data_IF_655172723238
#
_entry.id   IF_655172723238
#
_cell.length_a   1.000
_cell.length_b   1.000
_cell.length_c   1.000
_cell.angle_alpha   90.00
_cell.angle_beta   90.00
_cell.angle_gamma   90.00
#
_symmetry.space_group_name_H-M   'P 1'
#
loop_
_entity.id
_entity.type
_entity.pdbx_description
1 polymer ?
#
# COMPACT_ATOMS: atom_id res chain seq x y z
N UNK A 1 10.30 3.77 -27.06
CA UNK A 1 10.12 4.20 -26.13
C UNK A 1 11.13 4.23 -25.11
N UNK A 2 11.34 5.30 -24.20
CA UNK A 2 11.89 4.97 -22.93
C UNK A 2 11.38 6.32 -21.70
N UNK A 3 11.35 6.01 -20.77
CA UNK A 3 11.54 7.03 -19.83
C UNK A 3 12.94 6.88 -18.71
N UNK A 4 13.78 7.75 -18.30
CA UNK A 4 14.32 8.00 -17.00
C UNK A 4 13.67 9.11 -15.93
N UNK A 5 14.03 8.48 -14.71
CA UNK A 5 14.12 8.94 -13.43
C UNK A 5 15.30 9.16 -12.98
N UNK A 6 15.76 10.55 -12.19
CA UNK A 6 16.96 10.78 -11.57
C UNK A 6 16.67 11.55 -10.23
N UNK A 7 17.23 11.02 -9.22
CA UNK A 7 16.81 11.80 -7.28
C UNK A 7 18.06 12.22 -7.13
N UNK A 8 18.19 13.29 -6.24
CA UNK A 8 19.06 14.11 -5.28
C UNK A 8 18.28 14.14 -4.01
N UNK A 9 19.04 13.77 -2.91
CA UNK A 9 18.20 14.10 -1.50
C UNK A 9 17.44 12.74 -1.19
N UNK A 10 16.46 12.92 0.15
CA UNK A 10 16.35 11.71 0.47
C UNK A 10 14.28 11.20 0.29
N UNK A 11 13.81 12.31 -0.18
CA UNK A 11 12.89 12.04 -0.58
C UNK A 11 12.62 10.41 -1.87
N UNK A 12 11.51 9.97 -2.29
CA UNK A 12 11.40 8.80 -2.52
C UNK A 12 10.36 9.11 -4.14
N UNK A 13 10.92 8.08 -5.01
CA UNK A 13 10.04 8.30 -6.03
C UNK A 13 9.51 6.52 -6.40
N UNK A 14 8.33 6.73 -6.32
CA UNK A 14 7.49 5.23 -6.63
C UNK A 14 7.10 5.26 -7.58
N UNK A 15 7.13 4.09 -8.55
CA UNK A 15 6.65 3.46 -9.37
C UNK A 15 5.30 2.71 -9.62
N UNK A 16 4.10 2.82 -10.24
CA UNK A 16 3.52 1.78 -10.35
C UNK A 16 3.43 1.06 -11.90
N UNK A 17 4.22 0.18 -12.65
CA UNK A 17 4.03 -0.72 -13.38
C UNK A 17 3.32 -1.47 -13.85
N UNK A 18 2.90 -2.33 -14.71
CA UNK A 18 2.36 -3.76 -15.15
C UNK A 18 3.35 -4.13 -15.71
N UNK A 19 3.60 -5.13 -14.86
CA UNK A 19 4.39 -6.80 -15.27
C UNK A 19 3.68 -7.66 -15.31
N UNK A 20 3.68 -8.45 -16.48
CA UNK A 20 2.69 -9.46 -16.78
C UNK A 20 1.42 -9.56 -15.63
N UNK A 21 0.58 -8.51 -16.87
CA UNK A 21 -0.95 -8.53 -16.66
C UNK A 21 -0.96 -8.08 -14.83
N UNK A 22 -0.11 -8.00 -13.94
CA UNK A 22 0.09 -7.39 -12.55
C UNK A 22 0.26 -6.11 -12.23
N UNK A 23 -0.09 -5.52 -11.59
CA UNK A 23 0.49 -4.04 -11.07
C UNK A 23 1.36 -4.73 -10.04
N UNK A 24 2.69 -3.93 -10.12
CA UNK A 24 3.52 -3.62 -9.54
C UNK A 24 3.96 -2.32 -8.92
N UNK A 25 4.11 -2.36 -7.85
CA UNK A 25 4.82 -0.85 -7.18
C UNK A 25 6.24 -1.03 -6.26
N UNK A 26 7.00 -0.04 -6.96
CA UNK A 26 8.41 -0.81 -6.53
C UNK A 26 8.67 1.19 -6.41
N UNK A 27 10.63 1.11 -6.11
CA UNK A 27 11.34 2.63 -6.02
C UNK A 27 11.78 2.03 -7.25
N UNK A 28 11.92 2.69 -8.22
CA UNK A 28 12.80 2.55 -9.50
C UNK A 28 14.04 3.25 -8.69
N UNK A 29 14.73 4.26 -8.41
CA UNK A 29 15.39 4.71 -7.65
C UNK A 29 15.87 4.25 -6.55
N UNK A 30 17.22 3.90 -6.15
CA UNK A 30 17.68 2.93 -5.28
C UNK A 30 18.01 4.43 -3.95
N UNK A 31 17.55 3.72 -2.66
CA UNK A 31 17.68 4.63 -1.95
C UNK A 31 19.59 5.14 -1.48
N UNK A 32 19.75 6.14 -0.74
CA UNK A 32 20.63 7.17 -0.67
C UNK A 32 21.15 6.98 0.19
N UNK A 33 22.20 5.82 0.56
CA UNK A 33 22.66 5.29 2.14
C UNK A 33 23.75 6.57 3.17
N UNK A 34 23.99 7.63 2.19
CA UNK A 34 24.83 8.85 2.57
C UNK A 34 23.57 10.01 3.02
N UNK A 35 22.41 9.65 2.71
CA UNK A 35 21.12 10.03 3.79
C UNK A 35 20.58 9.55 5.13
N UNK A 36 21.07 9.78 6.33
CA UNK A 36 21.02 9.61 7.42
C UNK A 36 20.83 10.41 8.53
N UNK A 37 19.94 10.29 9.07
CA UNK A 37 19.47 10.62 9.89
C UNK A 37 19.10 12.22 9.90
N UNK A 38 19.63 13.33 9.74
CA UNK A 38 19.43 15.00 9.44
C UNK A 38 20.33 15.28 8.43
N UNK A 39 21.24 14.06 7.78
CA UNK A 39 21.90 14.71 6.25
C UNK A 39 21.32 13.80 5.48
N UNK A 40 21.15 15.16 4.47
CA UNK A 40 20.38 14.54 3.31
C UNK A 40 21.82 15.23 1.74
N UNK A 41 22.12 14.65 0.96
CA UNK A 41 22.84 14.89 -0.65
C UNK A 41 22.12 16.33 -1.09
N UNK A 42 22.58 17.40 -1.42
CA UNK A 42 22.22 18.44 -1.81
C UNK A 42 23.09 19.25 -3.08
N UNK A 43 22.03 19.89 -3.89
CA UNK A 43 22.86 20.54 -4.75
C UNK A 43 23.88 21.90 -4.49
N UNK A 44 23.86 22.38 -3.27
CA UNK A 44 24.82 23.12 -2.73
C UNK A 44 26.18 22.22 -2.52
N UNK A 45 26.01 20.57 -2.56
CA UNK A 45 27.11 19.71 -2.16
C UNK A 45 28.39 20.26 -3.60
N UNK A 46 29.51 20.14 -3.47
CA UNK A 46 30.46 20.58 -4.23
C UNK A 46 30.81 19.18 -5.00
N UNK A 47 30.57 18.07 -4.83
CA UNK A 47 30.23 17.04 -5.28
C UNK A 47 28.83 16.88 -5.65
N UNK A 48 27.80 17.43 -5.47
CA UNK A 48 26.60 17.07 -5.90
C UNK A 48 26.01 16.12 -7.54
N UNK A 49 27.33 16.78 -8.12
CA UNK A 49 26.40 15.63 -9.80
C UNK A 49 26.91 14.01 -9.51
N UNK A 50 27.96 13.98 -8.75
CA UNK A 50 27.94 11.97 -8.42
C UNK A 50 27.62 11.67 -7.70
N UNK A 51 26.68 12.69 -6.60
CA UNK A 51 25.75 12.16 -5.83
C UNK A 51 24.06 11.66 -6.13
N UNK A 52 24.07 12.18 -7.61
CA UNK A 52 22.86 11.83 -8.42
C UNK A 52 22.95 10.23 -8.55
N UNK A 53 21.29 10.05 -8.18
CA UNK A 53 20.85 8.66 -8.44
C UNK A 53 19.94 8.64 -9.64
N UNK A 54 19.64 7.45 -10.43
CA UNK A 54 19.36 7.34 -11.71
C UNK A 54 18.33 5.96 -12.45
N UNK A 55 17.33 6.05 -12.37
CA UNK A 55 16.82 4.79 -13.11
C UNK A 55 16.32 5.13 -14.80
N UNK A 56 16.88 4.06 -15.89
CA UNK A 56 16.36 4.04 -16.92
C UNK A 56 15.82 3.31 -17.20
N UNK A 57 14.41 3.18 -18.03
CA UNK A 57 14.22 1.55 -18.52
C UNK A 57 13.71 2.01 -20.20
N UNK A 58 14.19 1.25 -21.23
CA UNK A 58 14.09 1.85 -22.85
C UNK A 58 13.75 0.28 -23.20
N UNK A 59 12.48 -0.58 -22.21
CA UNK A 59 11.40 -1.64 -22.93
C UNK A 59 9.98 -0.90 -23.81
N UNK A 60 10.22 0.26 -23.78
CA UNK A 60 8.93 0.66 -24.41
C UNK A 60 7.79 0.71 -23.32
N UNK A 61 7.89 0.24 -22.02
CA UNK A 61 6.45 0.05 -21.27
C UNK A 61 6.69 1.40 -19.72
N UNK A 62 5.64 2.41 -20.26
CA UNK A 62 5.86 3.12 -19.25
C UNK A 62 5.00 3.02 -18.31
N UNK A 63 5.35 3.22 -17.01
CA UNK A 63 4.54 3.39 -15.46
C UNK A 63 2.60 3.76 -15.66
N UNK A 64 1.98 3.44 -15.46
CA UNK A 64 1.10 3.63 -15.42
C UNK A 64 0.76 4.99 -14.33
N UNK A 65 1.46 5.62 -13.15
CA UNK A 65 1.93 6.12 -12.74
C UNK A 65 3.52 6.40 -11.96
N UNK A 66 4.01 7.47 -11.83
CA UNK A 66 5.29 7.58 -11.01
C UNK A 66 4.51 8.99 -9.87
N UNK A 67 4.85 8.81 -8.72
CA UNK A 67 4.73 9.78 -7.35
C UNK A 67 6.36 9.62 -7.02
N UNK A 68 5.96 11.42 -7.03
CA UNK A 68 7.59 11.94 -6.45
C UNK A 68 6.83 12.66 -4.75
N UNK A 69 7.40 11.80 -3.49
CA UNK A 69 7.30 12.86 -2.20
C UNK A 69 8.40 12.77 -1.54
N UNK A 70 8.16 14.04 -0.80
CA UNK A 70 9.51 14.41 0.04
C UNK A 70 9.40 13.13 0.84
N UNK A 71 10.51 13.43 1.92
CA UNK A 71 11.02 12.50 2.95
C UNK A 71 9.92 12.55 4.03
N UNK A 72 9.03 13.32 4.52
CA UNK A 72 7.62 13.57 5.51
C UNK A 72 7.06 12.72 5.32
N UNK A 73 7.00 12.72 3.81
CA UNK A 73 5.93 11.23 2.94
C UNK A 73 6.24 10.15 3.54
N UNK A 74 7.49 9.39 3.49
CA UNK A 74 8.00 8.24 3.92
C UNK A 74 8.12 8.23 5.55
N UNK A 75 8.48 8.94 6.10
CA UNK A 75 9.17 8.82 7.28
C UNK A 75 7.30 8.79 8.22
N UNK A 76 5.85 9.10 7.57
CA UNK A 76 4.69 9.11 7.79
C UNK A 76 3.92 7.75 8.21
N UNK A 77 4.79 7.19 7.22
CA UNK A 77 4.21 5.80 6.73
C UNK A 77 4.61 4.59 7.30
N UNK A 78 6.07 4.25 7.58
CA UNK A 78 6.70 3.29 8.14
C UNK A 78 7.26 2.14 7.06
N UNK A 79 6.49 2.07 6.11
CA UNK A 79 6.61 0.74 5.12
C UNK A 79 6.41 1.25 3.99
N UNK A 80 6.49 0.52 2.86
CA UNK A 80 6.64 0.90 1.35
C UNK A 80 5.26 0.58 1.22
N UNK A 81 4.20 -0.49 2.15
CA UNK A 81 3.05 -0.87 1.31
C UNK A 81 1.88 0.09 1.60
N UNK A 82 2.44 0.57 2.79
CA UNK A 82 1.35 1.93 3.64
C UNK A 82 1.78 2.94 2.44
N UNK A 83 2.93 3.47 2.11
CA UNK A 83 2.87 4.20 1.47
C UNK A 83 2.29 4.09 0.02
N UNK A 84 2.34 3.07 -0.39
CA UNK A 84 1.97 2.28 -2.19
C UNK A 84 0.85 2.48 -2.11
N UNK A 85 0.03 1.93 -0.88
CA UNK A 85 -1.38 2.11 -0.75
C UNK A 85 -2.23 3.74 -0.86
N UNK A 86 -1.40 4.79 0.12
CA UNK A 86 -1.52 5.93 0.13
C UNK A 86 -1.64 6.64 -1.56
N UNK A 87 -0.43 5.85 -2.42
CA UNK A 87 -0.41 6.82 -3.96
C UNK A 87 -1.74 6.17 -4.31
N UNK A 88 -1.81 4.62 -3.98
CA UNK A 88 -2.79 3.99 -5.29
C UNK A 88 -4.32 4.69 -5.02
N UNK A 89 -4.95 5.21 -3.66
CA UNK A 89 -5.51 5.77 -3.42
C UNK A 89 -5.81 7.28 -3.77
N UNK A 90 -5.10 8.07 -4.22
CA UNK A 90 -4.36 8.96 -4.50
C UNK A 90 -5.33 8.88 -6.28
N UNK A 91 -4.84 8.47 -6.72
CA UNK A 91 -4.46 7.86 -8.38
C UNK A 91 -6.11 7.15 -8.30
N UNK A 92 -6.86 6.31 -7.51
CA UNK A 92 -7.93 6.08 -7.84
C UNK A 92 -8.63 7.35 -7.85
N UNK A 93 -8.50 8.34 -6.66
CA UNK A 93 -9.75 9.65 -7.07
C UNK A 93 -9.31 10.10 -7.77
N UNK A 94 -7.92 10.65 -8.71
CA UNK A 94 -7.74 10.81 -9.71
C UNK A 94 -8.76 10.46 -11.29
N UNK A 95 -8.62 9.00 -11.07
CA UNK A 95 -9.63 8.43 -11.89
C UNK A 95 -10.73 8.72 -11.49
N UNK A 96 -11.62 8.59 -10.59
CA UNK A 96 -12.71 8.78 -10.50
C UNK A 96 -13.36 10.22 -10.20
N UNK A 97 -12.67 11.16 -10.61
CA UNK A 97 -13.05 12.58 -9.91
C UNK A 97 -11.91 13.16 -10.66
N UNK A 98 -11.10 13.03 -11.03
CA UNK A 98 -10.51 13.95 -11.45
C UNK A 98 -9.20 14.99 -10.86
N UNK A 99 -8.05 15.16 -11.58
CA UNK A 99 -6.74 16.10 -10.65
C UNK A 99 -7.41 17.06 -9.47
N UNK A 100 -8.25 18.41 -10.11
CA UNK A 100 -8.61 19.15 -9.10
C UNK A 100 -9.40 18.45 -7.82
N UNK A 101 -9.95 17.60 -8.20
CA UNK A 101 -10.66 17.17 -6.94
C UNK A 101 -9.41 16.57 -5.81
N UNK A 102 -8.52 15.32 -6.51
CA UNK A 102 -7.55 15.29 -5.83
C UNK A 102 -6.77 15.77 -5.48
N UNK A 103 -6.55 17.12 -5.91
CA UNK A 103 -5.33 18.26 -5.09
C UNK A 103 -6.12 18.49 -3.61
N UNK A 104 -7.83 19.25 -4.12
CA UNK A 104 -8.32 19.60 -2.90
C UNK A 104 -8.17 19.16 -1.75
N UNK A 105 -8.10 17.52 -1.74
CA UNK A 105 -8.51 16.31 -0.72
C UNK A 105 -6.76 15.88 -0.53
N UNK A 106 -5.46 15.82 -1.24
CA UNK A 106 -4.26 16.45 -0.48
C UNK A 106 -4.31 17.59 0.12
N UNK A 107 -4.36 18.62 -0.22
CA UNK A 107 -4.13 19.93 0.53
C UNK A 107 -4.81 20.13 2.10
N UNK A 108 -6.11 18.93 2.09
CA UNK A 108 -6.76 18.77 2.96
C UNK A 108 -6.13 17.55 4.15
N UNK A 109 -5.39 16.56 3.58
CA UNK A 109 -4.95 15.12 4.15
C UNK A 109 -3.78 15.68 4.64
N UNK A 110 -2.41 16.26 3.85
CA UNK A 110 -1.13 16.21 3.78
C UNK A 110 -1.08 16.71 5.71
N UNK A 111 -1.73 17.85 5.62
CA UNK A 111 -1.46 18.49 7.47
C UNK A 111 -1.78 17.62 8.38
N UNK A 112 -2.75 16.44 8.39
CA UNK A 112 -3.09 16.07 9.25
C UNK A 112 -2.42 14.55 9.20
N UNK A 113 -1.48 14.55 8.32
CA UNK A 113 -0.79 13.12 8.08
C UNK A 113 0.20 13.53 8.45
N UNK A 114 1.20 15.03 8.49
CA UNK A 114 2.60 15.50 8.92
C UNK A 114 2.47 15.26 10.76
N UNK A 115 0.92 16.13 11.04
CA UNK A 115 0.65 16.47 12.44
C UNK A 115 0.53 14.50 13.09
N UNK A 116 0.45 13.83 12.29
CA UNK A 116 0.16 12.24 13.25
C UNK A 116 1.38 11.75 12.62
N UNK A 117 2.27 12.05 12.05
CA UNK A 117 3.43 10.74 11.42
C UNK A 117 4.82 11.47 11.57
N UNK A 118 5.33 11.71 10.56
CA UNK A 118 6.63 12.72 10.74
C UNK A 118 6.76 14.15 11.13
N UNK A 119 5.71 14.56 11.38
CA UNK A 119 5.35 15.85 11.86
C UNK A 119 6.48 17.27 10.72
N UNK A 120 6.93 16.68 9.74
CA UNK A 120 8.03 17.22 8.46
C UNK A 120 6.92 17.75 7.80
N UNK A 121 7.33 18.73 6.95
CA UNK A 121 6.82 19.33 5.58
C UNK A 121 6.84 18.19 4.29
N UNK A 122 5.41 18.52 3.89
CA UNK A 122 5.20 16.99 3.03
C UNK A 122 4.47 17.96 1.34
N UNK A 123 5.05 16.98 0.46
CA UNK A 123 4.72 17.47 -0.78
C UNK A 123 5.34 15.91 -1.67
N UNK A 124 3.91 16.50 -2.90
CA UNK A 124 3.50 15.17 -3.81
C UNK A 124 3.62 15.88 -4.63
N UNK A 125 4.07 14.92 -5.75
CA UNK A 125 3.97 15.43 -7.33
C UNK A 125 3.52 13.98 -7.83
N UNK A 126 2.83 14.19 -8.69
CA UNK A 126 2.34 12.05 -9.62
C UNK A 126 2.58 12.93 -11.32
N UNK A 127 2.86 12.13 -12.00
CA UNK A 127 2.88 11.84 -13.83
C UNK A 127 1.61 11.05 -13.61
N UNK A 128 1.04 10.42 -14.91
CA UNK A 128 0.35 9.19 -15.00
C UNK A 128 0.03 8.94 -16.30
N UNK A 129 -0.20 7.80 -17.05
CA UNK A 129 -1.08 7.39 -17.88
C UNK A 129 -1.68 7.72 -17.58
N UNK A 130 -3.05 8.60 -18.99
CA UNK A 130 -4.24 8.60 -19.04
C UNK A 130 -5.42 8.24 -20.26
N UNK A 131 -4.26 7.10 -21.00
CA UNK A 131 -4.78 6.51 -21.67
C UNK A 131 -5.91 5.56 -21.55
N UNK A 132 -5.68 4.97 -20.26
CA UNK A 132 -6.67 3.89 -19.85
C UNK A 132 -6.88 3.92 -18.77
N UNK A 133 -7.42 5.02 -17.87
CA UNK A 133 -8.03 5.19 -16.97
C UNK A 133 -8.51 4.17 -16.42
N UNK A 134 -9.64 3.47 -17.09
CA UNK A 134 -10.84 2.42 -15.90
C UNK A 134 -9.21 1.08 -15.82
N UNK A 135 -9.19 0.75 -16.50
CA UNK A 135 -8.00 -0.51 -16.62
C UNK A 135 -6.88 -0.38 -15.51
N UNK A 136 -6.98 0.86 -15.67
CA UNK A 136 -5.56 1.02 -14.21
C UNK A 136 -6.16 1.48 -13.11
N UNK A 137 -7.21 1.59 -12.92
CA UNK A 137 -8.53 1.58 -11.82
C UNK A 137 -8.39 -0.16 -11.10
N UNK A 138 -8.63 -0.69 -11.82
CA UNK A 138 -9.24 -2.37 -11.73
C UNK A 138 -7.99 -2.96 -11.66
N UNK A 139 -6.86 -2.62 -11.80
CA UNK A 139 -5.15 -3.48 -11.83
C UNK A 139 -4.79 -2.42 -10.41
N UNK A 140 -4.75 -1.55 -10.13
CA UNK A 140 -5.16 -0.61 -8.98
C UNK A 140 -5.35 -1.30 -7.10
N UNK A 141 -7.10 -1.79 -7.26
CA UNK A 141 -7.44 -2.27 -6.84
C UNK A 141 -7.15 -3.71 -6.77
N UNK A 142 -6.90 -4.75 -7.95
CA UNK A 142 -6.56 -6.25 -7.78
C UNK A 142 -5.28 -6.14 -6.95
N UNK A 143 -4.06 -5.08 -6.83
CA UNK A 143 -2.98 -5.24 -6.26
C UNK A 143 -3.39 -4.76 -5.11
N UNK A 144 -3.73 -3.82 -4.50
CA UNK A 144 -4.59 -3.75 -2.78
C UNK A 144 -5.42 -5.32 -2.61
N UNK A 145 -6.09 -5.61 -2.95
CA UNK A 145 -6.91 -7.27 -2.68
C UNK A 145 -5.91 -8.11 -2.42
N UNK A 146 -4.81 -8.45 -3.57
CA UNK A 146 -3.64 -9.39 -3.41
C UNK A 146 -2.90 -9.11 -1.86
N UNK A 147 -2.64 -8.33 -2.18
CA UNK A 147 -1.73 -7.01 -0.73
C UNK A 147 -2.35 -7.69 0.81
N UNK A 148 -3.56 -7.35 0.63
CA UNK A 148 -4.46 -7.74 1.78
C UNK A 148 -4.88 -9.21 1.91
N UNK A 149 -4.75 -9.74 1.06
CA UNK A 149 -5.64 -11.01 1.15
C UNK A 149 -4.27 -12.08 1.47
N UNK A 150 -2.78 -11.77 1.26
CA UNK A 150 -2.02 -12.24 1.10
C UNK A 150 -1.42 -12.06 3.19
N UNK A 151 -1.80 -11.14 2.84
CA UNK A 151 -2.09 -10.77 4.67
C UNK A 151 -2.66 -11.18 5.86
N UNK A 152 -4.01 -11.17 5.33
CA UNK A 152 -4.77 -12.33 6.15
C UNK A 152 -4.14 -13.72 6.14
N UNK A 153 -3.63 -13.98 5.20
CA UNK A 153 -3.29 -15.68 5.37
C UNK A 153 -2.22 -15.08 6.66
N UNK A 154 -0.78 -14.59 6.36
CA UNK A 154 -0.34 -14.33 7.33
C UNK A 154 -0.52 -14.17 8.61
N UNK A 155 -1.86 -13.40 8.86
CA UNK A 155 -2.26 -13.15 10.02
C UNK A 155 -3.22 -14.81 10.60
N UNK A 156 -3.99 -15.06 9.59
CA UNK A 156 -4.53 -16.47 9.95
C UNK A 156 -3.42 -17.50 10.10
N UNK A 157 -2.40 -17.80 9.35
CA UNK A 157 -1.67 -19.06 9.81
C UNK A 157 -1.18 -18.29 11.47
N UNK A 158 -0.82 -17.16 11.69
CA UNK A 158 -0.37 -17.08 13.13
C UNK A 158 -1.50 -16.92 14.14
N UNK A 159 -2.35 -16.58 14.13
CA UNK A 159 -3.54 -17.32 14.66
C UNK A 159 -3.72 -18.55 14.61
N UNK A 160 -3.57 -19.43 14.24
CA UNK A 160 -3.57 -21.23 14.03
C UNK A 160 -2.30 -21.67 14.85
N UNK A 161 -1.46 -20.88 14.65
CA UNK A 161 -0.28 -21.47 15.70
C UNK A 161 -0.19 -21.25 16.98
N UNK A 162 -0.74 -19.92 17.39
CA UNK A 162 -0.56 -19.50 18.62
C UNK A 162 -1.96 -20.11 19.21
N UNK A 163 -3.23 -20.50 18.21
CA UNK A 163 -3.84 -21.37 19.25
C UNK A 163 -3.24 -22.79 19.37
N UNK A 164 -2.97 -23.30 18.31
CA UNK A 164 -1.79 -24.90 19.12
C UNK A 164 -1.28 -24.39 19.75
N UNK A 165 -0.32 -22.97 20.18
CA UNK A 165 0.70 -22.96 21.43
C UNK A 165 -0.06 -22.83 22.65
N UNK A 166 -1.66 -22.59 23.07
CA UNK A 166 -2.45 -22.18 24.06
C UNK A 166 -3.15 -23.89 23.95
N UNK A 167 -3.66 -24.10 23.34
CA UNK A 167 -4.39 -25.85 23.12
C UNK A 167 -3.56 -26.78 24.19
N UNK A 168 -1.81 -26.76 23.68
CA UNK A 168 -1.38 -27.56 24.46
C UNK A 168 -1.16 -27.69 25.54
N UNK A 169 -1.16 -26.59 26.08
CA UNK A 169 -1.29 -26.15 28.19
C UNK A 169 -2.57 -26.86 28.42
N UNK A 170 -2.44 -28.09 28.48
CA UNK A 170 -3.34 -29.30 29.36
C UNK A 170 -3.99 -28.53 30.68
N UNK A 171 -2.57 -28.06 31.61
CA UNK A 171 -3.53 -27.24 33.03
C UNK A 171 -2.29 -26.39 33.09
N UNK A 172 -3.27 -24.89 33.01
CA UNK A 172 -2.57 -23.69 33.46
C UNK A 172 -2.04 -22.88 34.31
N UNK A 173 -3.31 -24.19 35.68
CA UNK A 173 -2.86 -23.77 37.19
C UNK A 173 -1.79 -24.49 37.43
N UNK A 174 -0.97 -25.66 36.60
CA UNK A 174 0.35 -26.27 37.30
C UNK A 174 1.56 -25.58 36.40
N UNK A 175 1.08 -24.71 35.64
CA UNK A 175 2.78 -24.29 34.89
C UNK A 175 3.36 -23.29 36.27
N UNK A 176 4.74 -23.57 35.89
CA UNK A 176 5.70 -22.39 36.45
C UNK A 176 5.63 -20.79 36.11
N UNK A 177 6.29 -19.96 37.03
CA UNK A 177 6.28 -18.41 36.78
C UNK A 177 6.49 -18.35 34.98
N UNK A 178 7.48 -18.51 34.50
CA UNK A 178 8.23 -18.33 33.18
C UNK A 178 7.06 -19.15 32.27
N UNK A 179 6.67 -20.11 32.37
CA UNK A 179 5.62 -20.58 31.36
C UNK A 179 4.34 -20.19 31.63
N UNK A 180 3.73 -19.80 32.84
CA UNK A 180 2.19 -18.79 33.16
C UNK A 180 2.69 -17.40 32.86
N UNK A 181 3.88 -16.57 32.17
CA UNK A 181 3.94 -15.57 31.60
C UNK A 181 3.81 -15.63 30.36
N UNK A 182 4.55 -16.50 29.24
CA UNK A 182 4.63 -17.00 27.84
C UNK A 182 2.81 -17.47 27.71
N UNK A 183 2.61 -17.94 28.48
CA UNK A 183 0.97 -18.09 28.54
C UNK A 183 -0.01 -17.05 28.03
N UNK A 184 -0.02 -16.34 29.14
CA UNK A 184 -0.75 -14.87 28.80
C UNK A 184 0.11 -14.31 27.93
N UNK A 185 0.76 -14.13 27.85
CA UNK A 185 1.59 -13.04 26.16
C UNK A 185 1.05 -14.14 24.89
N UNK A 186 1.10 -15.52 25.06
CA UNK A 186 0.36 -16.22 23.71
C UNK A 186 -0.78 -15.57 23.82
N UNK A 187 -2.09 -15.61 24.82
CA UNK A 187 -3.56 -15.44 24.74
C UNK A 187 -3.49 -13.90 24.08
N UNK A 188 -2.86 -12.86 24.85
CA UNK A 188 -2.58 -11.73 24.87
C UNK A 188 -2.37 -11.43 22.92
N UNK A 189 -1.46 -12.01 22.71
CA UNK A 189 -1.21 -11.79 20.90
C UNK A 189 -2.07 -12.91 20.21
N UNK A 190 -2.62 -13.73 20.47
CA UNK A 190 -4.15 -14.32 19.59
C UNK A 190 -4.71 -12.80 19.76
N UNK A 191 -5.33 -12.41 20.74
CA UNK A 191 -6.49 -11.46 20.49
C UNK A 191 -6.10 -10.19 19.67
N UNK A 192 -4.68 -9.96 19.64
CA UNK A 192 -4.06 -8.84 18.67
C UNK A 192 -4.14 -9.31 17.37
N UNK A 193 -3.87 -10.45 17.61
CA UNK A 193 -4.13 -11.24 16.08
C UNK A 193 -5.18 -10.99 15.45
N UNK A 194 -6.51 -11.71 16.30
CA UNK A 194 -7.65 -11.93 15.77
C UNK A 194 -8.29 -10.37 15.39
N UNK A 195 -7.72 -9.12 16.30
CA UNK A 195 -8.35 -7.52 15.60
C UNK A 195 -7.73 -6.87 14.50
N UNK A 196 -6.53 -7.76 14.08
CA UNK A 196 -5.68 -7.67 13.23
C UNK A 196 -6.31 -7.83 11.52
N UNK A 197 -6.55 -9.36 11.79
CA UNK A 197 -7.40 -10.15 10.94
C UNK A 197 -9.26 -9.24 10.53
N UNK A 198 -9.67 -8.60 11.91
CA UNK A 198 -11.01 -8.02 11.33
C UNK A 198 -10.74 -7.10 10.97
N UNK A 199 -9.53 -5.80 11.15
CA UNK A 199 -9.12 -4.88 10.81
C UNK A 199 -9.11 -5.01 8.71
N UNK A 200 -7.90 -6.09 8.77
CA UNK A 200 -7.82 -6.86 7.09
C UNK A 200 -9.02 -6.95 6.16
N UNK A 201 -9.74 -7.76 6.78
CA UNK A 201 -10.98 -8.36 6.22
C UNK A 201 -11.86 -7.05 5.89
N UNK A 202 -12.50 -5.71 7.20
CA UNK A 202 -12.87 -4.77 6.64
C UNK A 202 -12.15 -4.01 5.76
N UNK A 203 -11.34 -3.41 5.58
CA UNK A 203 -10.58 -3.11 4.24
C UNK A 203 -11.03 -3.65 3.06
N UNK A 204 -10.81 -5.23 2.99
CA UNK A 204 -11.28 -6.21 1.42
C UNK A 204 -12.32 -6.05 1.62
N UNK A 205 -13.38 -5.49 2.39
CA UNK A 205 -15.08 -5.15 2.06
C UNK A 205 -14.96 -3.86 1.63
N UNK A 206 -14.46 -2.90 1.90
CA UNK A 206 -14.34 -1.66 1.94
C UNK A 206 -14.12 -1.74 0.06
N UNK A 207 -12.56 -2.42 -0.13
CA UNK A 207 -11.96 -2.18 -1.61
C UNK A 207 -13.33 -3.16 -2.78
N UNK A 208 -13.61 -3.84 -1.94
CA UNK A 208 -15.26 -4.85 -2.88
C UNK A 208 -15.95 -3.74 -3.16
N UNK A 209 -16.25 -3.06 -2.40
CA UNK A 209 -17.50 -2.43 -1.87
C UNK A 209 -16.76 -0.90 -3.30
N UNK A 210 -15.83 -0.09 -3.13
CA UNK A 210 -15.51 0.69 -4.04
C UNK A 210 -15.78 -0.19 -5.71
N UNK A 211 -14.95 -0.79 -5.88
CA UNK A 211 -15.03 -1.86 -6.97
C UNK A 211 -16.12 -1.87 -7.31
N UNK A 212 -17.40 -2.40 -6.90
CA UNK A 212 -18.36 -2.55 -7.21
C UNK A 212 -19.00 -1.08 -8.28
N UNK A 213 -19.30 -0.27 -7.00
CA UNK A 213 -19.21 1.38 -7.05
C UNK A 213 -19.21 1.80 -8.53
N UNK A 214 -17.58 1.66 -8.83
CA UNK A 214 -17.14 1.91 -9.81
C UNK A 214 -17.58 1.28 -11.25
N UNK A 215 -17.81 -0.11 -11.35
CA UNK A 215 -18.44 -0.99 -11.95
C UNK A 215 -20.33 -0.55 -12.35
N UNK A 216 -20.39 -0.14 -11.17
CA UNK A 216 -21.79 0.07 -11.63
C UNK A 216 -21.80 1.57 -12.24
N UNK A 217 -21.29 2.62 -12.22
CA UNK A 217 -21.43 3.98 -12.77
C UNK A 217 -20.89 3.78 -14.38
N UNK A 218 -19.51 3.03 -14.48
CA UNK A 218 -19.50 2.71 -16.06
C UNK A 218 -20.28 2.44 -16.98
N UNK A 219 -21.43 1.52 -16.33
CA UNK A 219 -22.25 0.61 -16.76
C UNK A 219 -23.62 2.11 -16.98
N UNK A 220 -23.72 2.74 -16.08
CA UNK A 220 -24.72 4.20 -16.48
C UNK A 220 -23.90 4.95 -17.62
N UNK A 221 -22.48 5.22 -17.72
CA UNK A 221 -22.19 6.06 -18.69
C UNK A 221 -22.00 5.08 -20.44
N UNK A 222 -21.67 3.98 -20.27
CA UNK A 222 -21.81 3.30 -21.71
C UNK A 222 -22.41 1.54 -21.12
N UNK A 223 -23.75 1.01 -21.13
CA UNK A 223 -24.63 0.18 -21.08
C UNK A 223 -23.91 -1.30 -21.85
N UNK A 224 -23.06 -0.71 -22.70
CA UNK A 224 -22.68 -1.78 -23.52
C UNK A 224 -21.49 -2.89 -22.96
N UNK A 225 -20.94 -2.42 -21.67
CA UNK A 225 -19.82 -3.17 -21.21
C UNK A 225 -20.19 -4.76 -20.66
N UNK A 226 -20.05 -5.41 -21.45
CA UNK A 226 -20.07 -6.86 -20.75
C UNK A 226 -19.66 -7.06 -19.31
N UNK A 227 -20.53 -8.06 -18.65
CA UNK A 227 -19.74 -8.56 -17.12
C UNK A 227 -18.68 -9.13 -17.24
N UNK A 228 -17.38 -8.47 -16.41
CA UNK A 228 -16.65 -8.84 -16.42
C UNK A 228 -16.58 -10.52 -15.65
N UNK A 229 -16.45 -11.69 -16.15
CA UNK A 229 -16.90 -12.55 -15.07
C UNK A 229 -15.73 -12.84 -13.84
N UNK A 230 -17.09 -12.60 -12.73
CA UNK A 230 -16.46 -12.95 -11.58
C UNK A 230 -15.68 -14.25 -11.47
N UNK A 231 -14.50 -14.39 -10.67
CA UNK A 231 -14.05 -15.31 -10.48
C UNK A 231 -14.60 -16.22 -9.46
N UNK A 232 -15.34 -17.00 -9.35
CA UNK A 232 -16.60 -17.42 -8.17
C UNK A 232 -15.58 -18.64 -7.70
N UNK A 233 -14.79 -18.39 -6.69
CA UNK A 233 -14.24 -19.58 -6.10
C UNK A 233 -13.17 -19.06 -5.07
N UNK A 234 -14.43 -19.04 -3.59
CA UNK A 234 -13.58 -18.81 -2.39
C UNK A 234 -15.23 -18.39 -1.43
N UNK A 235 -15.98 -19.29 -1.23
CA UNK A 235 -17.24 -19.27 -0.43
C UNK A 235 -16.50 -19.58 1.40
N UNK A 236 -16.14 -18.73 1.92
CA UNK A 236 -15.69 -18.64 3.52
C UNK A 236 -17.07 -18.79 4.04
N UNK A 237 -18.02 -19.78 4.65
CA UNK A 237 -18.80 -19.99 5.83
C UNK A 237 -18.55 -19.44 6.89
N UNK A 238 -18.27 -18.20 7.60
CA UNK A 238 -18.76 -17.80 8.72
C UNK A 238 -19.54 -18.55 9.29
N UNK A 239 -20.38 -19.19 9.89
CA UNK A 239 -21.43 -19.35 11.24
C UNK A 239 -20.64 -18.70 12.38
N UNK A 240 -21.89 -17.92 12.71
CA UNK A 240 -22.00 -17.14 14.04
C UNK A 240 -22.07 -18.29 15.15
N UNK A 241 -21.40 -18.49 15.86
CA UNK A 241 -22.18 -19.00 17.37
C UNK A 241 -21.57 -18.08 18.26
#
# INVERSE_FOLDING_TARGET
DYWFAFHLGDGKCVSMRVVEDRLVCDQPIPWDERCFLNKTTSLCDSNALEEFRYCYQGDGQFPLAMFLGSDGMDDSYGDGYNLYNFYIQLFKIIIRNGVEKANKELKKTLPVISKMGSKDDMSVACVFDDTNLTASFFKLTQYQKRELESSLNKVEDTIMELKKKIESVVNPEALDRGQQINFEYAQKDLEKAKEKAIKITRKLRFIKGEETKYRNRLKEIDPVIPPIESDSSMGLIIEEQ
#
